data_IF_665173392396
#
_entry.id   IF_665173392396
#
_cell.length_a   1.000
_cell.length_b   1.000
_cell.length_c   1.000
_cell.angle_alpha   90.00
_cell.angle_beta   90.00
_cell.angle_gamma   90.00
#
_symmetry.space_group_name_H-M   'P 1'
#
loop_
_entity.id
_entity.type
_entity.pdbx_description
1 polymer ?
#
# COMPACT_ATOMS: atom_id res chain seq x y z
N UNK A 1 9.52 13.35 -5.13
CA UNK A 1 10.18 14.51 -5.25
C UNK A 1 11.29 13.86 -3.71
N UNK A 2 12.90 13.84 -4.24
CA UNK A 2 13.37 12.80 -3.69
C UNK A 2 14.80 12.50 -4.71
N UNK A 3 15.87 11.52 -3.79
CA UNK A 3 16.89 11.46 -4.56
C UNK A 3 16.42 10.33 -5.52
N UNK A 4 15.43 9.46 -6.05
CA UNK A 4 15.20 8.42 -6.62
C UNK A 4 16.09 8.25 -7.79
N UNK A 5 16.78 7.04 -8.17
CA UNK A 5 17.72 7.40 -9.50
C UNK A 5 17.04 7.46 -10.58
N UNK A 6 15.31 7.04 -10.84
CA UNK A 6 14.99 7.27 -11.98
C UNK A 6 14.40 8.44 -11.79
N UNK A 7 14.38 9.30 -10.75
CA UNK A 7 13.58 10.62 -11.01
C UNK A 7 13.96 11.76 -10.10
N UNK A 8 15.16 11.64 -10.10
CA UNK A 8 16.13 12.49 -8.75
C UNK A 8 15.83 14.18 -9.53
N UNK A 9 15.31 14.42 -8.04
CA UNK A 9 15.01 16.10 -8.21
C UNK A 9 16.08 16.85 -8.73
N UNK A 10 16.20 17.97 -9.06
CA UNK A 10 17.26 18.79 -9.47
C UNK A 10 16.96 20.00 -8.64
N UNK A 11 18.17 21.12 -8.06
CA UNK A 11 18.37 21.83 -7.30
C UNK A 11 18.60 23.30 -8.61
N UNK A 12 17.27 24.12 -8.91
CA UNK A 12 17.12 25.42 -9.54
C UNK A 12 17.48 26.48 -8.66
N UNK A 13 18.69 26.74 -8.52
CA UNK A 13 19.44 28.02 -7.26
C UNK A 13 20.26 28.14 -8.39
N UNK A 14 20.44 30.03 -8.88
CA UNK A 14 21.16 30.45 -9.95
C UNK A 14 22.57 30.42 -8.68
N UNK A 15 23.00 30.49 -7.85
CA UNK A 15 23.83 30.29 -6.88
C UNK A 15 25.10 29.37 -6.88
N UNK A 16 23.77 28.03 -7.27
CA UNK A 16 24.40 26.61 -7.10
C UNK A 16 24.80 26.42 -8.59
N UNK A 17 25.85 25.63 -9.07
CA UNK A 17 25.88 24.40 -10.24
C UNK A 17 25.14 23.92 -10.11
N UNK A 18 24.18 23.78 -11.55
CA UNK A 18 23.37 22.64 -12.00
C UNK A 18 23.39 21.00 -11.06
N UNK A 19 22.74 20.60 -10.38
CA UNK A 19 23.47 19.26 -10.05
C UNK A 19 21.85 18.47 -9.50
N UNK A 20 22.23 17.58 -9.11
CA UNK A 20 20.53 16.80 -8.85
C UNK A 20 20.64 17.16 -7.13
N UNK A 21 19.67 16.46 -6.41
CA UNK A 21 19.77 16.62 -5.15
C UNK A 21 20.69 15.64 -4.65
N UNK A 22 20.58 13.95 -5.06
CA UNK A 22 21.84 13.08 -4.62
C UNK A 22 22.66 13.55 -4.93
N UNK A 23 23.61 14.35 -5.83
CA UNK A 23 24.74 14.37 -5.49
C UNK A 23 24.88 15.93 -4.81
N UNK A 24 24.12 16.79 -4.85
CA UNK A 24 24.79 17.81 -3.83
C UNK A 24 24.09 17.48 -1.95
N UNK A 25 23.40 16.18 -2.19
CA UNK A 25 23.46 15.67 -0.67
C UNK A 25 24.85 14.71 -0.12
N UNK A 26 25.37 14.54 -1.29
CA UNK A 26 26.42 13.58 -1.54
C UNK A 26 27.95 13.95 -1.08
N UNK A 27 27.64 15.73 -1.36
CA UNK A 27 28.65 16.71 -0.98
C UNK A 27 28.33 17.19 0.23
N UNK A 28 26.97 17.50 0.63
CA UNK A 28 26.63 18.22 1.87
C UNK A 28 26.27 17.36 2.77
N UNK A 29 26.65 16.38 3.35
CA UNK A 29 25.75 15.10 4.27
C UNK A 29 25.28 15.64 5.27
N UNK A 30 26.25 16.57 6.28
CA UNK A 30 25.80 17.07 7.09
C UNK A 30 24.04 17.83 6.92
N UNK A 31 23.83 18.26 5.85
CA UNK A 31 22.14 18.44 6.03
C UNK A 31 21.08 18.20 6.18
N UNK A 32 21.78 16.35 6.35
CA UNK A 32 21.25 15.31 6.43
C UNK A 32 20.86 15.13 8.25
N UNK A 33 21.18 16.02 9.23
CA UNK A 33 21.70 15.79 10.36
C UNK A 33 22.05 14.26 10.69
N UNK A 34 23.06 14.29 12.24
CA UNK A 34 23.50 13.14 12.57
C UNK A 34 23.33 11.82 12.48
N UNK A 35 21.60 12.12 13.15
CA UNK A 35 20.69 10.72 13.39
C UNK A 35 20.81 10.39 11.98
N UNK A 36 19.85 11.02 10.99
CA UNK A 36 19.66 10.32 9.63
C UNK A 36 20.69 9.65 8.70
N UNK A 37 22.13 10.68 8.91
CA UNK A 37 23.34 10.18 8.07
C UNK A 37 23.61 8.76 8.77
N UNK A 38 23.61 8.81 10.12
CA UNK A 38 24.28 7.43 10.62
C UNK A 38 23.18 6.10 10.66
N UNK A 39 21.81 6.44 10.71
CA UNK A 39 21.10 5.57 10.24
C UNK A 39 20.74 4.72 9.08
N UNK A 40 20.76 6.00 8.33
CA UNK A 40 20.26 5.28 6.68
C UNK A 40 21.78 5.63 5.32
N UNK A 41 23.08 5.80 6.39
CA UNK A 41 24.10 5.92 5.18
C UNK A 41 24.11 6.86 4.52
N UNK A 42 24.00 7.99 5.31
CA UNK A 42 23.98 9.22 4.53
C UNK A 42 22.93 8.91 3.07
N UNK A 43 22.04 8.74 3.05
CA UNK A 43 20.86 8.68 2.30
C UNK A 43 19.90 9.20 2.47
N UNK A 44 19.05 9.77 1.43
CA UNK A 44 17.66 10.31 2.06
C UNK A 44 16.60 9.41 2.43
N UNK A 45 15.98 8.77 3.39
CA UNK A 45 15.08 8.08 4.09
C UNK A 45 13.70 7.46 3.34
N UNK A 46 13.20 8.98 3.03
CA UNK A 46 11.76 8.94 2.03
C UNK A 46 12.19 9.42 0.52
N UNK A 47 10.85 8.90 0.12
CA UNK A 47 10.35 9.69 -1.25
C UNK A 47 9.09 10.18 -1.16
N UNK A 48 9.26 11.49 -1.31
CA UNK A 48 7.70 12.81 -1.33
C UNK A 48 7.50 12.69 -2.64
N UNK A 49 5.96 11.80 -2.73
CA UNK A 49 5.33 12.09 -3.87
C UNK A 49 3.82 12.79 -3.92
N UNK A 50 3.34 13.74 -4.94
CA UNK A 50 1.91 14.09 -5.02
C UNK A 50 1.69 13.16 -6.26
N UNK A 51 0.19 12.82 -5.65
CA UNK A 51 -0.77 11.75 -6.57
C UNK A 51 -2.30 12.33 -6.90
N UNK A 52 -2.13 12.38 -8.88
CA UNK A 52 -3.44 12.97 -8.65
C UNK A 52 -3.83 11.75 -9.61
N UNK A 53 -5.43 10.96 -8.55
CA UNK A 53 -5.72 9.49 -8.37
C UNK A 53 -7.14 9.98 -9.77
N UNK A 54 -7.19 10.12 -10.92
CA UNK A 54 -8.22 9.94 -11.49
C UNK A 54 -8.98 8.68 -11.58
N UNK A 55 -8.09 7.34 -12.01
CA UNK A 55 -8.49 6.15 -11.91
C UNK A 55 -8.49 5.17 -10.73
N UNK A 56 -8.93 4.09 -10.20
CA UNK A 56 -8.47 3.49 -9.04
C UNK A 56 -7.16 2.96 -9.17
N UNK A 57 -6.20 3.02 -8.22
CA UNK A 57 -5.19 1.82 -8.05
C UNK A 57 -5.12 0.89 -7.95
N UNK A 58 -4.25 -0.05 -8.05
CA UNK A 58 -4.32 -1.07 -7.87
C UNK A 58 -4.60 -1.59 -6.16
N UNK A 59 -5.10 -2.48 -6.04
CA UNK A 59 -4.97 -3.18 -4.76
C UNK A 59 -3.77 -3.49 -4.16
N UNK A 60 -3.16 -3.08 -2.97
CA UNK A 60 -1.80 -3.63 -2.84
C UNK A 60 -1.79 -3.53 -1.16
N UNK A 61 -0.55 -5.17 -0.64
CA UNK A 61 -0.12 -4.84 -0.03
C UNK A 61 1.65 -4.87 0.36
N UNK A 62 2.34 -4.21 0.94
CA UNK A 62 3.10 -4.25 1.49
C UNK A 62 4.48 -5.35 2.29
N UNK A 63 5.14 -6.05 2.64
CA UNK A 63 5.88 -6.88 3.19
C UNK A 63 6.06 -5.82 4.66
N UNK A 64 6.14 -6.89 5.35
CA UNK A 64 6.93 -5.79 6.88
C UNK A 64 8.26 -6.21 6.79
N UNK A 65 9.14 -6.20 7.30
CA UNK A 65 10.49 -5.88 7.53
C UNK A 65 11.17 -7.60 6.78
N UNK A 66 11.09 -7.74 8.12
CA UNK A 66 11.17 -9.67 7.91
C UNK A 66 10.89 -10.17 6.73
N UNK A 67 9.51 -10.00 5.98
CA UNK A 67 9.04 -10.89 5.34
C UNK A 67 9.84 -10.14 3.94
N UNK A 68 10.13 -8.92 3.68
CA UNK A 68 11.34 -8.21 2.91
C UNK A 68 11.94 -9.00 2.14
N UNK A 69 12.87 -8.98 3.72
CA UNK A 69 14.02 -9.70 3.73
C UNK A 69 14.21 -11.01 2.58
N UNK A 70 12.91 -11.88 3.44
CA UNK A 70 13.08 -13.25 2.73
C UNK A 70 12.93 -13.33 1.27
N UNK A 71 11.92 -12.02 1.14
CA UNK A 71 11.60 -12.19 -0.21
C UNK A 71 12.76 -11.43 -1.62
N UNK A 72 13.20 -10.66 -0.66
CA UNK A 72 14.36 -10.39 -1.62
C UNK A 72 15.33 -11.32 -1.97
N UNK A 73 15.60 -12.16 -1.11
CA UNK A 73 16.64 -12.91 -0.84
C UNK A 73 15.96 -14.52 -2.24
N UNK A 74 14.56 -14.62 -1.91
CA UNK A 74 14.15 -15.65 -2.59
C UNK A 74 13.58 -15.63 -3.94
N UNK A 75 13.64 -13.82 -4.51
CA UNK A 75 13.07 -13.31 -5.87
C UNK A 75 13.60 -12.00 -6.42
N UNK A 76 14.67 -11.44 -5.68
CA UNK A 76 15.20 -10.00 -5.90
C UNK A 76 15.01 -9.34 -6.90
N UNK A 77 14.17 -10.17 -8.50
CA UNK A 77 13.85 -9.50 -9.82
C UNK A 77 12.28 -8.82 -9.26
N UNK A 78 11.61 -9.26 -8.45
CA UNK A 78 10.43 -9.04 -8.40
C UNK A 78 10.25 -8.23 -6.85
N UNK A 79 11.46 -8.45 -5.75
CA UNK A 79 11.59 -7.69 -4.29
C UNK A 79 13.00 -6.76 -4.63
N UNK A 80 13.32 -6.02 -5.22
CA UNK A 80 15.12 -5.64 -5.50
C UNK A 80 15.48 -4.77 -4.30
N UNK A 81 14.51 -4.68 -3.11
CA UNK A 81 15.20 -4.59 -1.77
C UNK A 81 14.33 -5.55 -0.49
N UNK A 82 15.13 -5.09 0.65
CA UNK A 82 15.09 -5.95 1.92
C UNK A 82 14.08 -5.09 2.76
N UNK A 83 13.41 -4.15 2.29
CA UNK A 83 13.17 -3.22 3.09
C UNK A 83 11.54 -2.85 3.31
N UNK A 84 10.87 -2.81 4.50
CA UNK A 84 9.79 -2.52 4.63
C UNK A 84 9.20 -1.23 3.65
N UNK A 85 7.56 -1.18 3.37
CA UNK A 85 7.52 0.12 3.18
C UNK A 85 5.92 1.06 3.72
N UNK A 86 6.31 0.88 4.98
CA UNK A 86 5.17 2.23 5.62
C UNK A 86 4.91 3.33 4.72
N UNK A 87 3.44 3.47 4.53
CA UNK A 87 3.29 5.00 3.38
C UNK A 87 2.57 5.24 4.42
N UNK A 88 2.39 7.19 3.90
CA UNK A 88 1.48 8.04 4.73
C UNK A 88 0.66 8.98 3.59
N UNK A 89 -0.72 9.24 4.03
CA UNK A 89 -1.33 9.42 2.81
C UNK A 89 -2.11 10.42 3.41
N UNK A 90 -2.07 11.98 2.61
CA UNK A 90 -2.68 13.00 2.96
C UNK A 90 -3.18 13.74 2.20
N UNK A 91 -4.59 13.87 2.47
CA UNK A 91 -5.65 13.95 1.72
C UNK A 91 -5.52 16.11 1.54
N UNK A 92 -5.35 16.16 0.06
CA UNK A 92 -4.93 18.38 0.16
C UNK A 92 -6.64 18.48 -0.73
N UNK A 93 -7.04 17.61 -1.59
CA UNK A 93 -8.73 17.40 -1.75
C UNK A 93 -9.64 16.40 -0.91
N UNK A 94 -10.32 15.70 -1.57
CA UNK A 94 -11.10 15.31 -1.10
C UNK A 94 -11.14 13.83 -1.60
N UNK A 95 -10.84 12.55 -0.77
CA UNK A 95 -10.05 11.73 -1.37
C UNK A 95 -10.77 10.22 -1.01
N UNK A 96 -11.03 9.34 -1.42
CA UNK A 96 -11.16 8.02 -1.32
C UNK A 96 -10.44 6.90 -1.68
N UNK A 97 -10.11 5.88 -0.70
CA UNK A 97 -9.47 4.73 -0.47
C UNK A 97 -9.80 3.61 0.34
N UNK A 98 -9.44 2.32 -0.01
CA UNK A 98 -9.69 1.25 0.85
C UNK A 98 -8.58 1.18 1.82
N UNK A 99 -8.63 0.51 2.83
CA UNK A 99 -7.54 0.15 3.84
C UNK A 99 -8.07 -0.60 5.36
N UNK A 100 -7.62 -1.89 4.89
CA UNK A 100 -7.38 -2.99 6.11
C UNK A 100 -8.76 -3.53 5.41
N UNK A 101 -8.72 -4.66 6.13
CA UNK A 101 -10.58 -5.48 6.34
C UNK A 101 -11.34 -5.16 7.03
N UNK A 102 -12.67 -4.95 6.82
CA UNK A 102 -13.97 -4.52 8.22
C UNK A 102 -13.85 -5.94 8.77
N UNK A 103 -15.09 -5.70 10.15
CA UNK A 103 -14.84 -6.40 10.76
C UNK A 103 -16.01 -7.79 10.23
N UNK A 104 -16.05 -8.96 10.49
CA UNK A 104 -16.38 -10.10 9.67
C UNK A 104 -18.01 -10.01 9.38
N UNK A 105 -18.52 -9.53 10.57
CA UNK A 105 -19.73 -9.06 10.59
C UNK A 105 -20.47 -7.92 9.81
N UNK A 106 -20.02 -6.87 9.67
CA UNK A 106 -19.75 -6.32 8.45
C UNK A 106 -19.50 -6.78 7.17
N UNK A 107 -18.68 -7.47 6.60
CA UNK A 107 -18.87 -8.38 5.51
C UNK A 107 -19.64 -8.88 5.64
N UNK A 108 -20.32 -9.91 6.39
CA UNK A 108 -21.67 -10.78 6.30
C UNK A 108 -22.53 -10.18 5.69
N UNK A 109 -23.06 -8.79 6.48
CA UNK A 109 -23.90 -7.80 6.54
C UNK A 109 -24.06 -7.17 4.89
N UNK A 110 -23.27 -6.68 4.44
CA UNK A 110 -22.81 -6.13 3.00
C UNK A 110 -22.61 -7.06 2.00
N UNK A 111 -22.19 -8.16 2.10
CA UNK A 111 -22.82 -9.54 0.99
C UNK A 111 -24.59 -9.75 1.21
N UNK A 112 -24.42 -9.77 2.68
CA UNK A 112 -26.67 -10.49 2.24
C UNK A 112 -27.29 -9.47 1.73
N UNK A 113 -27.14 -7.73 1.79
CA UNK A 113 -27.40 -6.98 1.32
C UNK A 113 -27.53 -6.98 0.05
N UNK A 114 -26.54 -7.05 -0.62
CA UNK A 114 -26.09 -7.11 -2.06
C UNK A 114 -26.74 -8.18 -3.03
N UNK A 115 -26.62 -9.56 -2.16
CA UNK A 115 -27.12 -10.52 -2.56
C UNK A 115 -28.83 -10.72 -2.59
N UNK A 116 -29.73 -9.80 -1.47
CA UNK A 116 -30.88 -9.54 -1.86
C UNK A 116 -31.64 -8.86 -2.71
N UNK A 117 -30.56 -8.07 -3.46
CA UNK A 117 -31.28 -6.84 -4.45
C UNK A 117 -32.07 -6.07 -3.58
N UNK A 118 -31.44 -5.66 -2.60
CA UNK A 118 -31.68 -4.26 -1.55
C UNK A 118 -31.14 -3.18 -2.44
N UNK A 119 -32.42 -2.45 -2.45
CA UNK A 119 -31.78 -0.53 -2.78
C UNK A 119 -31.24 -0.12 -1.42
N UNK A 120 -30.54 -0.44 -0.60
CA UNK A 120 -29.69 -0.02 0.66
C UNK A 120 -28.15 -0.54 0.28
N UNK A 121 -27.83 -1.52 -1.03
CA UNK A 121 -26.26 -1.79 -0.74
C UNK A 121 -25.77 -0.13 -1.68
N UNK A 122 -25.11 0.65 -0.44
CA UNK A 122 -23.98 1.60 -0.66
C UNK A 122 -23.13 1.83 -1.86
N UNK A 123 -22.80 0.35 -1.56
CA UNK A 123 -21.52 0.17 -2.64
C UNK A 123 -21.64 -0.53 -3.73
N UNK A 124 -22.93 -0.63 -4.05
CA UNK A 124 -23.30 -1.11 -5.42
C UNK A 124 -23.10 -0.31 -6.62
N UNK A 125 -23.22 0.99 -6.55
CA UNK A 125 -22.91 2.14 -7.88
C UNK A 125 -21.13 1.99 -7.90
N UNK A 126 -20.90 1.81 -6.81
CA UNK A 126 -19.07 2.07 -6.83
C UNK A 126 -18.53 0.62 -7.44
N UNK A 127 -19.07 -0.75 -7.10
CA UNK A 127 -18.76 -1.61 -7.77
C UNK A 127 -19.43 -1.73 -9.29
N UNK A 128 -20.60 -1.22 -9.79
CA UNK A 128 -20.63 -0.71 -11.24
C UNK A 128 -19.35 -0.26 -11.73
N UNK A 129 -19.44 1.07 -11.03
CA UNK A 129 -18.23 2.01 -11.62
C UNK A 129 -16.70 1.42 -11.76
N UNK A 130 -16.56 0.51 -10.78
CA UNK A 130 -14.87 -0.38 -10.22
C UNK A 130 -15.05 -1.28 -11.85
N UNK A 131 -16.10 -2.04 -11.77
CA UNK A 131 -16.22 -3.28 -13.17
C UNK A 131 -16.36 -2.26 -14.37
N UNK A 132 -16.77 -1.26 -14.69
CA UNK A 132 -16.70 0.04 -16.16
C UNK A 132 -15.24 -0.41 -16.53
N UNK A 133 -14.42 0.13 -15.34
CA UNK A 133 -13.02 0.63 -15.16
C UNK A 133 -12.21 -0.16 -15.64
N UNK A 134 -12.49 -1.67 -14.63
CA UNK A 134 -12.05 -3.15 -15.24
C UNK A 134 -12.79 -4.17 -15.19
N UNK A 135 -13.18 -4.27 -16.38
CA UNK A 135 -14.21 -5.56 -16.50
C UNK A 135 -13.71 -6.85 -16.35
N UNK A 136 -14.24 -7.70 -15.28
CA UNK A 136 -13.97 -8.88 -15.12
C UNK A 136 -12.66 -8.65 -13.64
N UNK A 137 -12.43 -7.81 -13.11
CA UNK A 137 -11.53 -8.12 -12.23
C UNK A 137 -12.47 -8.09 -10.76
N UNK A 138 -11.48 -9.50 -10.10
CA UNK A 138 -12.09 -9.72 -8.62
C UNK A 138 -12.15 -9.05 -7.71
N UNK A 139 -11.14 -7.84 -8.04
CA UNK A 139 -10.38 -6.62 -6.81
C UNK A 139 -11.74 -5.66 -7.22
N UNK A 140 -12.95 -5.68 -7.48
CA UNK A 140 -13.68 -4.51 -7.73
C UNK A 140 -14.92 -5.29 -6.59
N UNK A 141 -15.17 -5.88 -6.13
CA UNK A 141 -15.72 -6.82 -4.94
C UNK A 141 -14.67 -6.60 -3.67
N UNK A 142 -14.04 -6.00 -3.48
CA UNK A 142 -12.68 -5.54 -2.25
C UNK A 142 -13.52 -4.32 -1.27
N UNK A 143 -14.25 -3.72 -2.69
CA UNK A 143 -15.25 -2.80 -1.82
C UNK A 143 -16.20 -3.87 -0.54
N UNK A 144 -16.68 -4.40 -0.58
CA UNK A 144 -17.63 -5.26 0.68
C UNK A 144 -16.25 -6.11 1.32
N UNK A 145 -15.26 -6.34 1.26
CA UNK A 145 -14.34 -6.63 2.01
C UNK A 145 -13.11 -5.48 3.21
N UNK A 146 -12.85 -4.46 2.35
CA UNK A 146 -11.95 -3.42 3.17
C UNK A 146 -12.41 -2.26 3.21
N UNK A 147 -12.30 -1.47 4.18
CA UNK A 147 -12.44 -0.59 4.68
C UNK A 147 -12.69 0.63 3.69
N UNK A 148 -13.85 1.08 2.98
CA UNK A 148 -13.80 2.57 2.05
C UNK A 148 -13.52 3.52 2.99
N UNK A 149 -12.50 4.12 2.88
CA UNK A 149 -12.10 5.83 3.65
C UNK A 149 -12.44 6.77 2.75
N UNK A 150 -13.22 7.56 3.60
CA UNK A 150 -13.68 9.22 2.54
C UNK A 150 -12.53 10.71 3.49
N UNK A 151 -11.59 10.34 3.29
CA UNK A 151 -10.49 11.86 3.83
C UNK A 151 -10.93 12.95 2.75
N UNK A 152 -10.98 14.21 3.87
CA UNK A 152 -11.27 15.16 3.67
C UNK A 152 -9.65 16.27 4.02
N UNK A 153 -9.78 16.89 2.76
CA UNK A 153 -8.47 17.84 3.22
C UNK A 153 -7.86 18.22 4.68
N UNK A 154 -6.32 17.59 4.51
CA UNK A 154 -5.92 17.88 5.99
C UNK A 154 -6.06 16.52 6.79
N UNK A 155 -6.80 15.80 6.39
CA UNK A 155 -6.82 14.38 6.79
C UNK A 155 -5.61 13.36 6.53
N UNK A 156 -5.24 12.51 6.89
CA UNK A 156 -4.45 11.51 6.61
C UNK A 156 -4.58 10.10 7.12
N UNK A 157 -4.24 8.87 6.38
CA UNK A 157 -4.20 7.70 6.54
C UNK A 157 -2.69 6.90 6.73
N UNK A 158 -2.44 6.37 7.52
CA UNK A 158 -1.29 5.22 7.69
C UNK A 158 -1.43 3.97 6.65
N UNK A 159 -0.26 3.83 6.11
CA UNK A 159 -0.61 2.52 5.80
C UNK A 159 0.72 1.35 5.90
N UNK A 160 -0.28 0.70 6.91
CA UNK A 160 0.74 -0.52 7.95
C UNK A 160 0.98 -1.47 6.74
N UNK A 161 2.51 -2.48 7.37
CA UNK A 161 2.83 -2.96 6.48
C UNK A 161 2.03 -4.30 6.60
N UNK A 162 1.22 -5.32 5.46
CA UNK A 162 0.72 -6.46 5.47
C UNK A 162 -0.81 -5.99 5.37
N UNK A 163 -1.12 -4.57 5.58
CA UNK A 163 -2.16 -4.49 5.51
C UNK A 163 -2.57 -4.43 3.66
N UNK A 164 -4.15 -4.67 3.27
CA UNK A 164 -4.95 -4.27 1.86
C UNK A 164 -4.87 -3.04 2.11
N UNK A 165 -4.25 -2.51 0.93
CA UNK A 165 -5.23 -0.94 0.30
C UNK A 165 -5.19 -0.84 -0.63
N UNK A 166 -5.77 0.22 -1.80
CA UNK A 166 -5.76 0.95 -2.88
C UNK A 166 -6.41 2.21 -2.70
N UNK A 167 -5.92 3.24 -3.68
CA UNK A 167 -6.28 4.55 -3.90
C UNK A 167 -7.74 4.63 -4.77
N UNK A 168 -8.49 5.10 -4.69
CA UNK A 168 -9.83 4.70 -5.32
C UNK A 168 -10.25 5.94 -6.56
N UNK A 169 -9.87 7.20 -5.48
CA UNK A 169 -10.35 8.38 -6.51
C UNK A 169 -9.96 9.94 -5.59
N UNK A 170 -9.26 10.31 -6.21
CA UNK A 170 -8.66 11.68 -5.72
C UNK A 170 -8.51 12.96 -6.61
N UNK A 171 -9.98 14.02 -6.83
CA UNK A 171 -9.70 14.66 -7.46
C UNK A 171 -9.09 15.74 -7.24
N UNK A 172 -7.64 16.42 -8.13
CA UNK A 172 -6.46 17.18 -8.04
C UNK A 172 -5.67 16.68 -6.56
N UNK A 173 -4.50 16.85 -6.65
CA UNK A 173 -3.17 15.86 -6.05
C UNK A 173 -3.22 15.60 -4.59
N UNK A 174 -3.18 15.05 -4.03
CA UNK A 174 -3.04 14.40 -2.29
C UNK A 174 -1.23 13.90 -2.05
N UNK A 175 -0.85 14.48 -0.99
CA UNK A 175 0.51 13.73 -0.55
C UNK A 175 0.49 12.49 -0.84
N UNK A 176 1.61 11.47 -0.75
CA UNK A 176 1.75 10.27 -0.38
C UNK A 176 3.36 10.62 0.22
N UNK A 177 3.92 9.73 1.10
CA UNK A 177 5.50 9.52 1.47
C UNK A 177 5.54 8.34 1.94
N UNK A 178 6.35 7.75 1.02
CA UNK A 178 6.57 6.61 0.95
C UNK A 178 8.52 6.45 1.53
N UNK A 179 8.70 5.29 2.04
CA UNK A 179 10.77 5.40 2.23
C UNK A 179 10.97 5.00 0.75
N UNK A 180 12.39 5.34 1.27
CA UNK A 180 13.20 5.33 -0.30
C UNK A 180 13.46 3.85 -0.69
N UNK A 181 12.63 2.94 -1.03
CA UNK A 181 12.29 1.42 -1.07
C UNK A 181 12.70 1.65 -2.97
N UNK A 182 12.75 0.36 -3.63
CA UNK A 182 12.61 0.34 -5.11
C UNK A 182 11.06 -0.11 -5.23
N UNK A 183 10.08 0.20 -6.06
CA UNK A 183 8.79 -0.41 -6.03
C UNK A 183 9.18 -1.48 -6.40
N UNK A 184 8.68 -2.40 -5.26
CA UNK A 184 8.15 -3.86 -4.78
C UNK A 184 7.29 -4.52 -5.90
N UNK A 185 6.63 -5.78 -6.31
CA UNK A 185 6.02 -6.33 -6.74
C UNK A 185 4.78 -6.38 -5.18
N UNK A 186 3.47 -5.99 -4.97
CA UNK A 186 2.39 -5.69 -4.36
C UNK A 186 1.81 -7.03 -4.50
N UNK A 187 1.59 -7.79 -3.13
CA UNK A 187 1.34 -9.09 -3.20
C UNK A 187 0.01 -9.33 -3.64
N UNK A 188 -0.94 -8.63 -4.16
CA UNK A 188 -2.72 -8.83 -4.48
C UNK A 188 -2.25 -7.41 -5.60
N UNK A 189 -2.40 -8.15 -6.95
CA UNK A 189 -2.31 -6.79 -7.59
C UNK A 189 -3.73 -6.98 -8.66
N UNK A 190 -4.57 -6.48 -7.69
CA UNK A 190 -5.95 -6.84 -8.37
C UNK A 190 -6.53 -5.18 -8.76
N UNK A 191 -7.65 -4.51 -9.66
CA UNK A 191 -7.36 -3.58 -10.16
C UNK A 191 -6.93 -2.96 -11.32
N UNK A 192 -5.95 -4.22 -12.23
CA UNK A 192 -4.84 -3.72 -13.07
C UNK A 192 -5.42 -3.86 -14.23
N UNK A 193 -5.62 -2.75 -15.03
CA UNK A 193 -6.29 -2.67 -16.62
C UNK A 193 -5.36 -3.41 -17.73
N UNK A 194 -4.12 -3.90 -16.86
CA UNK A 194 -3.48 -4.59 -18.30
C UNK A 194 -2.13 -5.12 -17.97
N UNK A 195 -1.82 -5.37 -16.80
CA UNK A 195 -0.88 -6.08 -15.91
C UNK A 195 -1.83 -7.46 -15.22
N UNK A 196 -2.18 -8.04 -15.93
CA UNK A 196 -2.57 -9.96 -15.48
C UNK A 196 -1.16 -10.26 -15.24
N UNK A 197 -0.27 -9.79 -15.03
CA UNK A 197 0.76 -10.74 -14.51
C UNK A 197 0.29 -11.11 -13.16
N UNK A 198 -0.88 -12.24 -13.28
CA UNK A 198 -0.70 -13.43 -12.03
C UNK A 198 1.13 -13.90 -12.26
N UNK A 199 1.19 -13.35 -10.99
CA UNK A 199 2.32 -14.29 -10.02
C UNK A 199 1.23 -15.72 -10.06
N UNK A 200 1.57 -16.72 -10.76
CA UNK A 200 1.56 -18.02 -10.82
C UNK A 200 2.35 -17.98 -9.80
N UNK A 201 1.60 -17.88 -8.52
CA UNK A 201 2.35 -18.47 -7.31
C UNK A 201 2.20 -19.80 -7.15
N UNK A 202 3.55 -20.47 -7.16
CA UNK A 202 3.68 -21.75 -7.94
C UNK A 202 3.18 -22.39 -6.29
N UNK A 203 2.77 -23.66 -5.93
CA UNK A 203 2.56 -24.13 -4.29
C UNK A 203 3.67 -23.26 -3.65
N UNK A 204 5.16 -23.52 -4.14
CA UNK A 204 6.16 -23.04 -3.45
C UNK A 204 5.85 -21.83 -2.75
N UNK A 205 5.58 -20.42 -3.64
CA UNK A 205 4.96 -19.28 -3.31
C UNK A 205 4.11 -19.04 -1.95
N UNK A 206 3.15 -19.75 -1.92
CA UNK A 206 2.05 -20.14 -1.18
C UNK A 206 2.57 -20.70 -0.05
N UNK A 207 3.39 -21.76 0.05
CA UNK A 207 3.83 -22.42 1.21
C UNK A 207 5.07 -21.66 2.17
N UNK A 208 5.79 -20.57 1.06
CA UNK A 208 6.82 -20.01 1.89
C UNK A 208 6.15 -18.73 2.59
N UNK A 209 4.60 -18.83 2.13
CA UNK A 209 3.44 -17.53 3.24
C UNK A 209 2.75 -18.62 4.18
N UNK A 210 3.07 -19.74 4.36
CA UNK A 210 2.29 -20.67 5.31
C UNK A 210 2.59 -21.70 5.98
N UNK A 211 4.51 -21.37 5.87
CA UNK A 211 5.47 -22.04 6.96
C UNK A 211 5.67 -21.38 7.96
N UNK A 212 5.19 -20.79 8.60
CA UNK A 212 4.83 -21.71 10.07
C UNK A 212 3.13 -21.73 10.61
N UNK A 213 2.36 -22.31 10.68
CA UNK A 213 0.96 -23.01 10.96
C UNK A 213 0.86 -21.90 12.62
N UNK A 214 0.59 -20.84 12.37
CA UNK A 214 -0.32 -20.37 13.45
C UNK A 214 -1.51 -19.64 13.94
N UNK A 215 -2.20 -19.45 12.75
CA UNK A 215 -3.58 -18.43 13.10
C UNK A 215 -4.22 -19.28 13.58
N UNK A 216 -4.30 -20.96 13.68
CA UNK A 216 -5.83 -21.43 13.55
C UNK A 216 -5.52 -22.02 15.07
N UNK A 217 -4.72 -21.72 16.17
CA UNK A 217 -4.57 -22.28 17.34
C UNK A 217 -4.10 -21.38 18.16
N UNK A 218 -4.62 -20.17 18.63
CA UNK A 218 -4.58 -19.21 19.34
C UNK A 218 -6.29 -18.65 19.44
N UNK A 219 -7.33 -19.02 19.39
CA UNK A 219 -8.67 -19.14 19.40
C UNK A 219 -9.71 -19.63 20.27
N UNK A 220 -8.74 -20.88 20.71
CA UNK A 220 -9.75 -22.58 21.79
C UNK A 220 -8.93 -22.29 23.06
N UNK A 221 -8.15 -21.44 23.64
CA UNK A 221 -7.85 -21.68 24.39
C UNK A 221 -8.58 -20.69 26.11
N UNK A 222 -9.48 -21.05 26.36
CA UNK A 222 -9.88 -19.93 27.42
C UNK A 222 -11.32 -20.47 27.67
N UNK A 223 -12.00 -21.31 27.96
CA UNK A 223 -13.09 -21.48 28.63
C UNK A 223 -13.06 -22.72 29.61
N UNK A 224 -12.82 -22.50 31.01
CA UNK A 224 -12.82 -23.46 31.76
C UNK A 224 -14.05 -22.70 33.02
N UNK A 225 -15.06 -22.95 32.64
CA UNK A 225 -16.34 -22.98 33.63
C UNK A 225 -16.39 -23.93 33.81
N UNK A 226 -16.33 -24.20 35.56
CA UNK A 226 -16.80 -25.27 35.99
C UNK A 226 -16.12 -25.26 37.54
N UNK A 227 -16.42 -24.24 38.57
CA UNK A 227 -16.40 -24.45 40.14
C UNK A 227 -17.52 -23.49 40.98
N UNK A 228 -18.60 -23.23 40.82
CA UNK A 228 -19.49 -24.13 41.97
C UNK A 228 -20.81 -24.22 41.49
#
# INVERSE_FOLDING_TARGET
MGTHPRGDAKILDNRISQKTLSQWIAENQDSLGSKVKDTFNGNLPFLFKVLSVETPLSIQAHPNKELAEKLHLQAPQHYPDANHKPEMAIALTPFQGLCGFRPVEEIVTFLKTAAGNNMEDIFGELLLQLHQQYPGDIGCFAIYFLNLLTLKPGEAMFLEANVPHAYLKGGEPHFSSEPHCHPCWALFPYLDKGRRRVVKETPKDLAALTSEGSWAQQATAGRDDECI
#
